data_IF_069879499934
#
_entry.id   IF_069879499934
#
_cell.length_a   1.000
_cell.length_b   1.000
_cell.length_c   1.000
_cell.angle_alpha   90.00
_cell.angle_beta   90.00
_cell.angle_gamma   90.00
#
_symmetry.space_group_name_H-M   'P 1'
#
loop_
_entity.id
_entity.type
_entity.pdbx_description
1 polymer ?
#
# COMPACT_ATOMS: atom_id res chain seq x y z
N UNK A 1 -50.67 11.00 -30.04
CA UNK A 1 -50.94 9.63 -31.19
C UNK A 1 -49.41 8.95 -31.44
N UNK A 2 -49.07 7.89 -30.65
CA UNK A 2 -48.88 6.64 -30.57
C UNK A 2 -47.30 6.07 -31.07
N UNK A 3 -46.84 5.72 -30.25
CA UNK A 3 -46.85 4.70 -29.26
C UNK A 3 -45.47 4.01 -28.40
N UNK A 4 -45.83 3.74 -27.08
CA UNK A 4 -44.65 3.10 -26.73
C UNK A 4 -44.55 1.28 -27.34
N UNK A 5 -43.34 1.16 -27.55
CA UNK A 5 -42.73 0.05 -27.32
C UNK A 5 -41.98 -0.80 -26.43
N UNK A 6 -42.04 -1.92 -25.94
CA UNK A 6 -41.42 -2.36 -25.14
C UNK A 6 -40.45 -3.03 -25.24
N UNK A 7 -38.76 -2.98 -24.93
CA UNK A 7 -38.14 -3.87 -25.09
C UNK A 7 -37.71 -4.81 -23.79
N UNK A 8 -38.77 -6.16 -24.31
CA UNK A 8 -37.89 -7.38 -23.50
C UNK A 8 -36.66 -8.69 -24.51
N UNK A 9 -35.76 -8.39 -23.89
CA UNK A 9 -34.99 -9.67 -24.41
C UNK A 9 -33.36 -9.41 -23.37
N UNK A 10 -33.71 -10.41 -22.20
CA UNK A 10 -32.44 -10.61 -21.38
C UNK A 10 -32.56 -12.07 -21.91
N UNK A 11 -31.45 -12.56 -21.96
CA UNK A 11 -31.02 -13.87 -21.82
C UNK A 11 -30.91 -14.47 -23.38
N UNK A 12 -28.93 -14.38 -23.72
CA UNK A 12 -28.60 -15.25 -24.11
C UNK A 12 -27.13 -15.21 -24.65
N UNK A 13 -26.45 -15.14 -23.60
CA UNK A 13 -24.74 -14.98 -23.68
C UNK A 13 -24.05 -15.81 -22.54
N UNK A 14 -24.15 -17.61 -22.88
CA UNK A 14 -23.71 -18.32 -22.28
C UNK A 14 -23.78 -19.33 -22.56
N UNK A 15 -22.97 -19.48 -24.15
CA UNK A 15 -23.10 -21.10 -24.49
C UNK A 15 -21.89 -21.13 -25.87
N UNK A 16 -20.90 -21.29 -25.40
CA UNK A 16 -19.82 -21.59 -27.17
C UNK A 16 -18.61 -21.43 -26.24
N UNK A 17 -17.74 -22.81 -25.15
CA UNK A 17 -16.72 -23.12 -25.16
C UNK A 17 -16.67 -24.53 -25.61
N UNK A 18 -16.33 -25.28 -26.44
CA UNK A 18 -16.33 -26.68 -26.84
C UNK A 18 -15.13 -27.14 -26.28
N UNK A 19 -15.62 -28.29 -26.49
CA UNK A 19 -14.80 -29.76 -25.77
C UNK A 19 -13.81 -29.82 -26.48
N UNK A 20 -12.72 -30.12 -26.38
CA UNK A 20 -12.01 -31.40 -26.82
C UNK A 20 -11.64 -32.33 -26.30
N UNK A 21 -12.18 -33.60 -26.14
CA UNK A 21 -12.24 -34.73 -25.80
C UNK A 21 -10.82 -35.23 -26.80
N UNK A 22 -9.89 -35.61 -26.24
CA UNK A 22 -8.68 -36.97 -26.51
C UNK A 22 -9.26 -38.34 -25.97
N UNK A 23 -10.06 -39.43 -26.28
CA UNK A 23 -10.42 -40.46 -25.89
C UNK A 23 -8.80 -41.32 -26.26
N UNK A 24 -8.74 -42.53 -25.32
CA UNK A 24 -7.30 -43.49 -25.33
C UNK A 24 -8.47 -44.81 -24.96
N UNK A 25 -8.89 -46.00 -25.49
CA UNK A 25 -9.35 -47.06 -25.44
C UNK A 25 -8.96 -47.85 -24.19
N UNK A 26 -9.62 -48.70 -23.76
CA UNK A 26 -9.75 -49.91 -22.62
C UNK A 26 -9.40 -50.79 -23.52
N UNK A 27 -8.30 -51.87 -22.75
CA UNK A 27 -8.51 -53.05 -23.16
C UNK A 27 -8.39 -53.79 -22.05
N UNK A 28 -9.18 -54.80 -21.85
CA UNK A 28 -9.77 -55.61 -20.54
C UNK A 28 -8.88 -56.91 -20.27
N UNK A 29 -8.55 -57.18 -19.11
CA UNK A 29 -8.73 -59.16 -18.70
C UNK A 29 -8.98 -59.01 -17.57
N UNK A 30 -10.03 -60.02 -17.57
CA UNK A 30 -10.59 -60.89 -16.39
C UNK A 30 -9.56 -61.77 -15.62
N UNK A 31 -9.58 -61.92 -14.58
CA UNK A 31 -9.09 -62.75 -13.23
C UNK A 31 -9.57 -62.46 -12.12
N UNK A 32 -10.40 -63.59 -11.56
CA UNK A 32 -10.55 -64.08 -10.32
C UNK A 32 -9.53 -64.82 -9.37
N UNK A 33 -9.93 -64.36 -8.29
CA UNK A 33 -9.75 -65.70 -7.37
C UNK A 33 -9.29 -64.44 -5.60
N UNK A 34 -10.08 -65.18 -4.97
CA UNK A 34 -9.97 -65.76 -3.70
C UNK A 34 -9.04 -65.17 -3.01
N UNK A 35 -9.95 -64.68 -1.47
CA UNK A 35 -9.67 -65.14 0.00
C UNK A 35 -7.87 -64.61 0.35
N UNK A 36 -7.93 -63.57 1.59
CA UNK A 36 -8.09 -64.11 2.81
C UNK A 36 -7.53 -62.46 3.20
N UNK A 37 -8.32 -62.26 4.78
CA UNK A 37 -8.05 -61.20 5.40
C UNK A 37 -6.91 -61.49 6.36
N UNK A 38 -5.99 -60.84 7.21
CA UNK A 38 -5.60 -60.33 8.35
C UNK A 38 -5.75 -58.93 8.17
N UNK A 39 -6.54 -58.34 9.54
CA UNK A 39 -6.14 -56.77 9.99
C UNK A 39 -5.05 -56.91 11.05
N UNK A 40 -4.42 -55.52 10.19
CA UNK A 40 -3.52 -55.31 11.63
C UNK A 40 -3.26 -53.55 11.55
N UNK A 41 -3.58 -52.75 12.47
CA UNK A 41 -3.28 -51.73 12.12
C UNK A 41 -2.61 -50.20 11.63
N UNK A 42 -3.85 -49.92 11.47
CA UNK A 42 -4.00 -48.35 10.85
C UNK A 42 -3.76 -47.31 12.48
N UNK A 43 -2.63 -47.10 12.94
CA UNK A 43 -2.17 -46.18 13.97
C UNK A 43 -1.21 -45.43 13.61
N UNK A 44 -0.25 -44.33 13.80
CA UNK A 44 -0.06 -43.47 13.76
C UNK A 44 1.28 -43.08 12.52
N UNK A 45 0.75 -42.42 11.94
CA UNK A 45 1.31 -41.47 10.99
C UNK A 45 0.67 -40.08 10.86
N UNK A 46 -0.20 -38.98 12.32
CA UNK A 46 -1.01 -38.25 12.40
C UNK A 46 -0.17 -37.30 13.51
N UNK A 47 1.01 -37.80 14.30
CA UNK A 47 1.33 -37.05 14.99
C UNK A 47 3.20 -37.11 15.60
N UNK A 48 3.49 -36.16 14.07
CA UNK A 48 4.80 -36.07 14.00
C UNK A 48 4.97 -34.54 12.81
N UNK A 49 4.24 -33.78 13.48
CA UNK A 49 4.24 -31.97 12.67
C UNK A 49 3.46 -31.27 13.72
N UNK A 50 3.86 -31.15 15.27
CA UNK A 50 3.62 -30.44 16.15
C UNK A 50 5.47 -29.94 16.62
N UNK A 51 6.12 -29.44 15.55
CA UNK A 51 7.31 -28.65 16.37
C UNK A 51 6.62 -27.67 16.57
N UNK A 52 6.66 -27.84 18.61
CA UNK A 52 7.06 -26.87 19.23
C UNK A 52 7.64 -25.42 18.34
N UNK A 53 6.56 -24.64 17.97
CA UNK A 53 7.18 -23.08 17.89
C UNK A 53 8.06 -22.57 18.43
N UNK A 54 9.37 -22.57 18.70
CA UNK A 54 10.06 -21.77 19.85
C UNK A 54 10.04 -20.53 20.08
N UNK A 55 9.30 -20.34 21.60
CA UNK A 55 8.73 -19.00 22.12
C UNK A 55 9.63 -18.14 21.61
N UNK A 56 9.52 -17.21 20.59
CA UNK A 56 10.37 -16.28 20.18
C UNK A 56 10.22 -15.38 20.75
N UNK A 57 11.48 -14.39 21.81
CA UNK A 57 11.67 -13.30 22.86
C UNK A 57 11.17 -12.06 21.81
N UNK A 58 10.32 -10.84 22.70
CA UNK A 58 10.44 -10.04 22.17
C UNK A 58 11.69 -8.96 21.68
N UNK A 59 11.48 -8.76 20.42
CA UNK A 59 12.93 -7.71 19.86
C UNK A 59 12.55 -6.45 20.15
N UNK A 60 13.60 -5.42 21.25
CA UNK A 60 13.24 -3.97 20.92
C UNK A 60 14.35 -3.43 19.78
N UNK A 61 13.49 -3.09 18.97
CA UNK A 61 14.17 -2.65 17.42
C UNK A 61 13.12 -1.35 17.16
N UNK A 62 14.23 -0.36 17.31
CA UNK A 62 13.80 1.28 16.24
C UNK A 62 12.28 0.97 15.15
N UNK A 63 11.78 1.87 15.10
CA UNK A 63 11.18 2.47 13.78
C UNK A 63 11.60 3.03 12.65
N UNK A 64 12.08 2.46 11.87
CA UNK A 64 12.22 3.02 10.51
C UNK A 64 11.66 4.61 10.54
N UNK A 65 12.72 5.48 10.03
CA UNK A 65 12.17 6.91 9.71
C UNK A 65 11.39 6.76 9.22
N UNK A 66 10.44 8.12 9.55
CA UNK A 66 9.04 8.56 8.32
C UNK A 66 9.54 9.09 7.03
N UNK A 67 9.01 8.87 5.94
CA UNK A 67 9.77 9.61 4.68
C UNK A 67 9.81 11.20 4.78
N UNK A 68 10.11 12.10 4.16
CA UNK A 68 9.64 13.50 4.43
C UNK A 68 8.78 13.55 3.03
N UNK A 69 8.39 14.59 3.39
CA UNK A 69 7.52 15.46 2.21
C UNK A 69 8.70 16.24 1.10
N UNK A 70 8.32 15.76 0.03
CA UNK A 70 9.10 16.55 -0.96
C UNK A 70 8.97 17.73 -1.25
N UNK A 71 9.72 18.99 -1.02
CA UNK A 71 9.25 20.49 -0.71
C UNK A 71 8.82 21.06 -2.26
N UNK A 72 7.56 21.55 -2.01
CA UNK A 72 6.61 22.18 -3.38
C UNK A 72 7.76 22.85 -4.41
N UNK A 73 7.46 22.82 -5.43
CA UNK A 73 8.06 23.55 -6.90
C UNK A 73 7.71 24.41 -6.67
N UNK A 74 8.49 25.54 -7.19
CA UNK A 74 8.61 26.89 -7.15
C UNK A 74 8.48 27.12 -8.61
N UNK A 75 9.75 26.48 -9.17
CA UNK A 75 9.66 26.60 -10.60
C UNK A 75 8.28 26.81 -11.76
N UNK A 76 8.27 28.00 -12.86
CA UNK A 76 7.06 28.13 -13.81
C UNK A 76 7.38 27.16 -15.36
N UNK A 77 8.72 26.70 -15.30
CA UNK A 77 9.23 26.05 -16.02
C UNK A 77 9.42 24.11 -16.53
N UNK A 78 8.84 23.84 -17.29
CA UNK A 78 9.66 22.10 -16.89
C UNK A 78 10.95 21.67 -17.22
N UNK A 79 11.73 21.30 -16.72
CA UNK A 79 12.89 20.86 -16.82
C UNK A 79 13.17 19.06 -17.07
N UNK A 80 14.91 19.17 -16.93
CA UNK A 80 15.42 17.86 -16.90
C UNK A 80 15.56 17.18 -15.12
N UNK A 81 14.75 16.72 -14.55
CA UNK A 81 14.95 16.18 -13.06
C UNK A 81 15.64 14.62 -12.81
N UNK A 82 16.36 14.76 -11.93
CA UNK A 82 17.30 13.54 -11.75
C UNK A 82 16.72 12.78 -10.10
N UNK A 83 16.27 12.01 -10.58
CA UNK A 83 15.90 11.14 -9.76
C UNK A 83 16.87 10.04 -9.16
N UNK A 84 17.18 10.03 -7.83
CA UNK A 84 18.05 8.55 -7.54
C UNK A 84 17.59 7.97 -6.44
N UNK A 85 17.43 6.64 -6.57
CA UNK A 85 16.66 5.66 -5.32
C UNK A 85 17.77 4.84 -5.10
N UNK A 86 17.51 4.06 -3.69
CA UNK A 86 18.31 2.94 -3.58
C UNK A 86 17.14 1.93 -2.97
N UNK A 87 17.49 0.43 -3.43
CA UNK A 87 17.01 -0.16 -2.18
C UNK A 87 17.77 -0.82 -1.56
N UNK A 88 17.16 -1.18 -0.36
CA UNK A 88 17.57 -1.13 0.68
C UNK A 88 16.59 -2.47 1.48
N UNK A 89 17.52 -3.57 2.00
CA UNK A 89 16.47 -4.21 3.14
C UNK A 89 16.79 -3.86 4.67
N UNK A 90 15.95 -3.57 5.49
CA UNK A 90 16.65 -3.19 6.70
C UNK A 90 15.85 -3.53 7.77
N UNK A 91 15.79 -4.40 9.04
CA UNK A 91 15.23 -4.24 9.90
C UNK A 91 14.68 -3.10 10.73
N UNK A 92 13.26 -2.94 11.31
CA UNK A 92 12.80 -2.17 11.90
C UNK A 92 11.54 -2.94 12.74
N UNK A 93 10.91 -2.13 13.66
CA UNK A 93 9.67 -2.49 14.41
C UNK A 93 8.54 -2.32 13.38
N UNK A 94 7.60 -3.49 13.76
CA UNK A 94 6.50 -3.77 13.45
C UNK A 94 5.13 -3.66 14.28
N UNK A 95 5.48 -3.81 15.30
CA UNK A 95 4.72 -3.87 16.71
C UNK A 95 5.30 -3.61 18.23
N UNK A 96 5.15 -3.64 18.77
CA UNK A 96 5.34 -3.44 20.03
C UNK A 96 6.34 -5.37 20.43
N UNK A 97 7.64 -5.31 21.00
CA UNK A 97 8.03 -6.56 20.81
C UNK A 97 8.44 -7.22 19.59
N UNK A 98 7.58 -6.69 18.28
CA UNK A 98 7.67 -7.86 16.81
C UNK A 98 8.69 -6.83 16.22
N UNK A 99 9.75 -7.29 15.31
CA UNK A 99 10.00 -6.54 14.37
C UNK A 99 9.99 -7.38 13.03
N UNK A 100 10.74 -6.58 11.93
CA UNK A 100 10.65 -7.31 10.61
C UNK A 100 11.36 -6.89 9.89
N UNK A 101 12.12 -7.84 8.93
CA UNK A 101 13.14 -7.39 7.71
C UNK A 101 12.04 -6.66 6.43
N UNK A 102 12.32 -5.57 6.48
CA UNK A 102 11.93 -4.79 5.63
C UNK A 102 12.14 -4.49 4.04
N UNK A 103 12.11 -4.72 2.71
CA UNK A 103 12.28 -4.46 1.84
C UNK A 103 12.21 -2.84 1.49
N UNK A 104 12.87 -1.87 1.41
CA UNK A 104 12.64 -0.81 0.88
C UNK A 104 13.10 0.32 -0.15
N UNK A 105 12.54 1.43 -0.66
CA UNK A 105 13.23 2.05 -1.13
C UNK A 105 14.04 3.05 -0.25
N UNK A 106 14.98 3.98 -0.53
CA UNK A 106 15.95 4.43 0.38
C UNK A 106 15.61 4.33 2.03
N UNK A 107 15.31 3.43 2.53
CA UNK A 107 15.48 2.52 4.41
C UNK A 107 14.05 3.46 4.55
N UNK A 108 13.46 3.50 3.95
CA UNK A 108 11.68 3.95 4.30
C UNK A 108 10.84 3.23 4.36
N UNK A 109 9.56 3.35 5.06
CA UNK A 109 8.69 2.63 4.34
C UNK A 109 7.18 3.73 4.51
N UNK A 110 6.86 4.42 3.84
CA UNK A 110 6.63 4.44 2.15
C UNK A 110 8.19 4.46 1.81
N UNK A 111 8.74 4.10 0.87
CA UNK A 111 9.58 4.95 0.23
C UNK A 111 9.69 6.44 -0.06
N UNK A 112 10.58 7.26 -0.60
CA UNK A 112 10.93 8.48 -0.48
C UNK A 112 10.34 9.43 -1.57
N UNK A 113 9.10 10.51 -1.09
CA UNK A 113 8.21 11.01 -2.28
C UNK A 113 8.94 11.54 -3.13
N UNK A 114 8.93 11.50 -4.81
CA UNK A 114 8.91 11.89 -5.59
C UNK A 114 8.10 12.92 -6.13
N UNK A 115 8.55 14.24 -6.21
CA UNK A 115 7.96 15.09 -6.82
C UNK A 115 8.57 15.98 -7.95
N UNK A 116 7.55 16.01 -9.06
CA UNK A 116 7.67 16.21 -10.47
C UNK A 116 6.85 17.44 -10.87
N UNK A 117 6.88 18.05 -11.52
CA UNK A 117 6.15 18.89 -12.49
C UNK A 117 5.82 18.66 -13.80
N UNK A 118 4.12 18.78 -13.91
CA UNK A 118 3.98 18.29 -15.73
C UNK A 118 5.07 19.05 -16.78
N UNK A 119 5.42 17.64 -17.48
CA UNK A 119 6.00 18.42 -18.28
C UNK A 119 8.11 18.31 -18.12
N UNK A 120 7.91 18.05 -17.01
CA UNK A 120 9.51 17.35 -16.73
C UNK A 120 9.68 15.97 -17.67
N UNK A 121 11.24 15.83 -17.96
CA UNK A 121 12.12 14.59 -18.08
C UNK A 121 12.79 14.66 -16.84
N UNK A 122 11.75 13.07 -16.55
CA UNK A 122 12.31 12.67 -15.38
C UNK A 122 13.88 11.54 -15.90
N UNK A 123 14.97 11.27 -15.19
CA UNK A 123 16.31 11.20 -15.16
C UNK A 123 16.32 10.02 -13.77
N UNK A 124 15.73 9.05 -14.07
CA UNK A 124 15.45 7.56 -12.35
C UNK A 124 16.83 7.29 -12.68
N UNK A 125 17.68 6.90 -11.79
CA UNK A 125 18.57 6.00 -11.25
C UNK A 125 18.35 5.18 -10.35
N UNK A 126 18.43 3.57 -10.27
CA UNK A 126 17.67 2.86 -9.36
C UNK A 126 18.85 2.32 -9.00
N UNK A 127 19.30 2.17 -7.78
CA UNK A 127 20.62 1.03 -7.10
C UNK A 127 20.18 0.12 -6.19
N UNK A 128 20.56 -1.11 -6.61
CA UNK A 128 20.16 -2.29 -5.99
C UNK A 128 21.60 -2.53 -4.66
N UNK A 129 21.47 -1.70 -3.36
CA UNK A 129 22.24 -2.13 -2.54
C UNK A 129 22.87 -3.42 -2.91
N UNK A 130 24.59 -3.67 -2.47
CA UNK A 130 24.84 -5.27 -2.34
C UNK A 130 24.75 -5.62 -1.50
N UNK A 131 24.32 -5.62 -0.52
CA UNK A 131 23.86 -6.60 0.28
C UNK A 131 22.70 -7.25 0.78
N UNK A 132 21.59 -6.47 -0.81
CA UNK A 132 20.60 -7.00 -0.98
C UNK A 132 20.34 -8.60 -1.33
N UNK A 133 19.39 -9.43 -1.07
CA UNK A 133 19.09 -10.45 -1.29
C UNK A 133 18.84 -10.77 -2.66
N UNK A 134 18.01 -10.27 -2.93
CA UNK A 134 17.24 -10.59 -4.52
C UNK A 134 17.32 -9.02 -4.88
N UNK A 135 16.81 -9.56 -6.55
CA UNK A 135 17.04 -8.20 -7.31
C UNK A 135 15.97 -7.59 -6.93
N UNK A 136 15.60 -5.88 -7.46
CA UNK A 136 14.61 -5.23 -7.50
C UNK A 136 14.36 -4.48 -8.79
N UNK A 137 12.90 -3.74 -8.85
CA UNK A 137 13.01 -2.79 -9.82
C UNK A 137 12.17 -2.06 -9.76
N UNK A 138 11.63 -0.92 -10.16
CA UNK A 138 10.59 -0.07 -9.54
C UNK A 138 9.21 0.34 -11.22
N UNK A 139 8.31 0.07 -10.72
CA UNK A 139 7.36 0.73 -11.65
C UNK A 139 6.65 1.85 -11.27
N UNK A 140 6.46 2.46 -11.91
CA UNK A 140 5.55 4.57 -11.07
C UNK A 140 4.27 3.92 -12.31
N UNK A 141 3.21 4.42 -11.46
CA UNK A 141 1.99 4.77 -12.14
C UNK A 141 1.93 5.76 -12.93
N UNK A 142 2.63 6.67 -13.12
CA UNK A 142 3.05 8.04 -13.29
C UNK A 142 3.23 8.14 -15.01
N UNK A 143 4.22 6.73 -15.32
CA UNK A 143 4.78 6.48 -16.73
C UNK A 143 3.88 6.09 -17.84
N UNK A 144 4.30 6.77 -18.68
CA UNK A 144 3.49 6.08 -19.63
C UNK A 144 4.51 5.17 -20.84
N UNK A 145 4.38 4.35 -20.53
CA UNK A 145 4.91 2.44 -20.80
C UNK A 145 4.86 1.39 -20.61
N UNK A 146 5.18 0.18 -21.39
CA UNK A 146 5.21 -1.49 -20.93
C UNK A 146 5.72 -1.12 -19.52
N UNK A 147 4.80 -1.14 -18.23
CA UNK A 147 5.31 -2.14 -17.33
C UNK A 147 6.14 -0.68 -16.08
N UNK A 148 5.45 0.41 -16.37
CA UNK A 148 5.81 1.52 -15.48
C UNK A 148 7.53 1.88 -15.85
N UNK A 149 7.89 1.14 -16.53
CA UNK A 149 9.56 1.17 -16.43
C UNK A 149 10.57 0.00 -15.99
N UNK A 150 9.45 -0.96 -15.16
CA UNK A 150 9.63 -1.93 -14.41
C UNK A 150 10.73 -3.10 -14.96
N UNK A 151 11.03 -3.07 -16.13
CA UNK A 151 11.68 -3.64 -17.04
C UNK A 151 12.94 -2.94 -17.46
N UNK A 152 13.41 -2.07 -17.51
CA UNK A 152 14.23 -1.10 -17.87
C UNK A 152 14.97 -0.60 -16.55
N UNK A 153 14.35 -1.15 -15.34
CA UNK A 153 14.80 -1.27 -14.01
C UNK A 153 15.06 -2.43 -13.24
N UNK A 154 15.18 -3.13 -13.51
CA UNK A 154 15.41 -4.77 -12.58
C UNK A 154 17.07 -4.58 -12.78
N UNK A 155 17.23 -4.44 -11.58
CA UNK A 155 18.49 -4.41 -10.87
C UNK A 155 18.69 -5.55 -9.96
N UNK A 156 20.35 -6.35 -10.17
CA UNK A 156 20.42 -7.13 -9.77
C UNK A 156 21.08 -6.75 -8.52
N UNK A 157 21.32 -7.13 -7.06
CA UNK A 157 22.77 -6.71 -6.17
C UNK A 157 23.77 -5.84 -6.48
N UNK A 158 23.85 -4.86 -6.20
CA UNK A 158 25.20 -3.99 -6.40
C UNK A 158 25.10 -3.28 -7.72
N UNK A 159 24.00 -3.29 -8.52
CA UNK A 159 23.79 -2.93 -10.07
C UNK A 159 23.39 -1.80 -9.75
N UNK A 160 23.35 -0.83 -10.78
CA UNK A 160 22.73 0.68 -11.48
C UNK A 160 21.78 0.34 -12.30
N UNK A 161 20.60 0.85 -12.67
CA UNK A 161 20.01 1.44 -14.04
C UNK A 161 19.47 2.07 -13.75
N UNK A 162 19.28 3.12 -15.26
CA UNK A 162 18.56 4.47 -15.45
C UNK A 162 17.66 4.03 -16.43
N UNK A 163 16.38 4.87 -16.10
CA UNK A 163 15.75 5.26 -16.93
C UNK A 163 15.58 6.33 -17.57
N UNK A 164 14.68 7.19 -18.51
CA UNK A 164 13.75 8.24 -18.92
C UNK A 164 12.62 8.20 -19.48
N UNK A 165 11.51 9.15 -18.64
CA UNK A 165 10.42 9.41 -18.58
C UNK A 165 9.99 10.80 -18.94
N UNK A 166 8.67 10.48 -19.32
CA UNK A 166 8.37 12.40 -19.44
C UNK A 166 7.23 12.23 -18.38
N UNK A 167 6.59 13.47 -17.25
CA UNK A 167 6.04 13.53 -16.18
C UNK A 167 4.59 14.38 -17.23
N UNK A 168 3.88 13.62 -18.35
CA UNK A 168 2.57 13.89 -18.81
C UNK A 168 1.64 14.67 -18.10
N UNK A 169 0.98 13.74 -17.25
CA UNK A 169 -0.41 13.85 -16.34
C UNK A 169 -0.31 14.37 -15.12
N UNK A 170 -0.79 15.44 -14.72
CA UNK A 170 -0.62 15.74 -13.31
C UNK A 170 -1.07 14.33 -11.87
N UNK A 171 -1.52 14.63 -11.38
CA UNK A 171 -1.98 13.63 -10.65
C UNK A 171 -0.91 13.09 -9.28
N UNK A 172 -1.58 12.15 -8.65
CA UNK A 172 -0.73 11.51 -7.12
C UNK A 172 -1.12 10.15 -7.69
N UNK A 173 0.45 9.76 -7.75
CA UNK A 173 0.80 8.65 -8.04
C UNK A 173 1.28 7.03 -7.23
N UNK A 174 1.33 6.27 -7.18
CA UNK A 174 1.81 4.55 -6.42
C UNK A 174 3.16 4.43 -7.37
N UNK A 175 4.11 4.30 -6.87
CA UNK A 175 5.32 3.41 -7.39
C UNK A 175 5.34 2.12 -6.31
N UNK A 176 6.18 1.20 -7.29
CA UNK A 176 6.32 0.19 -6.03
C UNK A 176 7.08 -1.40 -7.12
N UNK A 177 7.82 -1.91 -6.02
CA UNK A 177 8.68 -2.86 -6.70
C UNK A 177 7.70 -3.85 -7.82
N UNK A 178 7.73 -4.33 -8.64
CA UNK A 178 7.19 -5.22 -9.70
C UNK A 178 8.06 -6.53 -9.93
N UNK A 179 9.43 -6.85 -9.33
CA UNK A 179 9.70 -7.81 -9.17
C UNK A 179 8.85 -8.99 -8.71
N UNK A 180 8.93 -10.30 -9.67
CA UNK A 180 8.17 -11.10 -8.77
C UNK A 180 8.77 -11.68 -7.96
N UNK A 181 8.00 -12.38 -6.91
CA UNK A 181 6.86 -12.30 -6.75
C UNK A 181 6.39 -11.07 -6.14
N UNK A 182 5.67 -10.42 -7.13
CA UNK A 182 4.94 -8.83 -6.71
C UNK A 182 4.56 -8.56 -5.46
N UNK A 183 3.63 -9.30 -5.22
CA UNK A 183 2.75 -8.78 -3.72
C UNK A 183 4.02 -8.97 -2.64
N UNK A 184 4.71 -9.82 -3.03
CA UNK A 184 5.75 -9.77 -1.91
C UNK A 184 6.51 -8.77 -1.48
N UNK A 185 7.30 -8.25 -2.90
CA UNK A 185 7.99 -7.15 -2.40
C UNK A 185 7.29 -5.84 -1.98
N UNK A 186 5.96 -5.71 -2.24
CA UNK A 186 5.02 -4.78 -2.04
C UNK A 186 4.61 -4.71 -0.47
N UNK A 187 4.32 -6.30 0.28
CA UNK A 187 4.09 -6.22 1.53
C UNK A 187 5.44 -5.74 2.10
N UNK A 188 6.71 -6.14 1.49
CA UNK A 188 7.57 -5.72 2.50
C UNK A 188 7.75 -4.53 2.58
N UNK A 189 7.49 -3.63 1.84
CA UNK A 189 7.21 -2.07 1.96
C UNK A 189 7.60 -1.59 0.71
N UNK A 190 8.03 -2.74 -0.30
CA UNK A 190 8.86 -1.30 -1.65
C UNK A 190 7.47 -0.78 -2.46
N UNK A 191 7.06 0.36 -1.62
CA UNK A 191 6.11 1.58 -2.43
C UNK A 191 6.29 3.14 -1.88
N UNK A 192 6.06 3.61 -2.76
CA UNK A 192 5.95 5.04 -2.15
C UNK A 192 4.98 6.03 -3.66
N UNK A 193 5.02 7.16 -3.33
CA UNK A 193 4.45 8.41 -3.69
C UNK A 193 5.11 8.72 -4.86
N UNK A 194 4.66 9.22 -6.39
CA UNK A 194 5.07 10.35 -7.26
C UNK A 194 4.10 11.28 -7.47
N UNK A 195 4.52 12.35 -7.39
CA UNK A 195 3.54 13.72 -7.23
C UNK A 195 3.64 14.11 -8.97
N UNK A 196 3.00 14.64 -9.71
CA UNK A 196 3.08 15.26 -10.58
C UNK A 196 2.39 16.49 -10.80
N UNK A 197 2.65 17.56 -10.07
CA UNK A 197 2.36 18.81 -9.86
C UNK A 197 2.10 19.43 -11.35
N UNK A 198 0.56 19.96 -11.55
CA UNK A 198 0.37 20.42 -12.66
C UNK A 198 1.06 21.91 -12.87
N UNK A 199 1.23 22.18 -14.14
CA UNK A 199 2.24 22.87 -14.60
C UNK A 199 1.29 24.25 -14.43
N UNK A 200 0.15 24.87 -13.63
CA UNK A 200 -0.42 26.19 -12.72
C UNK A 200 0.43 25.83 -11.42
N UNK A 201 1.19 25.01 -10.90
CA UNK A 201 1.69 24.36 -9.54
C UNK A 201 0.29 24.15 -8.91
N UNK A 202 -0.01 23.77 -7.11
CA UNK A 202 -1.00 23.99 -6.42
C UNK A 202 -1.18 25.01 -5.69
N UNK A 203 -2.62 24.98 -4.89
CA UNK A 203 -2.73 26.13 -3.71
C UNK A 203 -1.60 25.85 -3.09
N UNK A 204 -0.77 27.25 -2.27
CA UNK A 204 -0.25 26.75 -0.95
C UNK A 204 -1.16 26.87 0.01
N UNK A 205 -0.61 25.91 1.22
CA UNK A 205 -0.69 25.28 2.21
C UNK A 205 0.40 25.66 3.21
N UNK A 206 -0.42 25.74 4.73
CA UNK A 206 1.09 25.84 5.69
C UNK A 206 1.53 24.75 5.89
N UNK A 207 1.00 23.72 5.87
CA UNK A 207 1.66 22.09 6.06
C UNK A 207 1.22 21.35 5.22
N UNK A 208 2.25 20.31 4.85
CA UNK A 208 2.26 19.18 4.16
C UNK A 208 2.84 17.91 5.03
N UNK A 209 1.86 16.73 4.93
CA UNK A 209 1.93 15.37 5.49
C UNK A 209 2.22 14.00 4.51
N UNK A 210 3.23 13.26 4.53
CA UNK A 210 2.93 12.15 3.53
C UNK A 210 2.92 10.70 4.49
N UNK A 211 2.18 10.22 4.24
CA UNK A 211 2.14 8.68 4.59
C UNK A 211 1.49 7.50 3.75
N UNK A 212 1.38 6.40 3.89
CA UNK A 212 0.87 4.83 3.15
C UNK A 212 0.55 4.29 3.85
N UNK A 213 -1.05 3.56 3.68
CA UNK A 213 -1.27 2.28 4.11
C UNK A 213 -0.84 1.20 3.59
N UNK A 214 -0.50 0.17 3.85
CA UNK A 214 0.25 -1.16 3.65
C UNK A 214 -0.08 -2.72 4.32
N UNK A 215 -0.36 -3.46 3.81
CA UNK A 215 -0.41 -4.90 4.32
C UNK A 215 1.11 -5.44 4.68
N UNK A 216 0.80 -6.38 5.84
CA UNK A 216 2.12 -6.96 6.29
C UNK A 216 1.17 -8.42 6.60
N UNK A 217 1.75 -9.38 6.11
CA UNK A 217 1.44 -10.80 6.13
C UNK A 217 2.46 -11.72 6.98
N UNK A 218 2.41 -12.04 7.66
CA UNK A 218 3.36 -12.47 8.92
C UNK A 218 3.09 -14.21 8.82
N UNK A 219 4.04 -14.94 9.64
CA UNK A 219 3.65 -16.83 9.82
C UNK A 219 3.10 -16.72 11.37
N UNK A 220 3.46 -15.56 12.01
CA UNK A 220 2.92 -15.66 13.25
C UNK A 220 1.72 -14.82 13.46
N UNK A 221 0.73 -14.34 14.39
CA UNK A 221 -0.28 -14.03 14.82
C UNK A 221 0.50 -12.14 14.82
N UNK A 222 -0.84 -10.55 14.92
CA UNK A 222 -0.57 -9.74 15.18
C UNK A 222 -0.20 -9.63 16.90
N UNK A 223 0.91 -8.89 17.00
CA UNK A 223 1.13 -9.29 18.61
C UNK A 223 2.56 -9.83 18.47
N UNK A 224 2.21 -11.08 17.74
CA UNK A 224 3.65 -11.86 18.66
C UNK A 224 4.77 -11.65 18.31
N UNK A 225 5.89 -12.03 19.56
CA UNK A 225 6.81 -11.58 19.84
C UNK A 225 7.99 -11.88 18.95
N UNK A 226 8.92 -10.94 18.51
CA UNK A 226 10.34 -11.61 18.17
C UNK A 226 9.92 -11.24 16.41
N UNK A 227 10.99 -11.23 15.78
CA UNK A 227 11.49 -11.17 14.34
C UNK A 227 10.19 -12.25 13.16
N UNK A 228 9.46 -11.63 13.03
CA UNK A 228 8.39 -11.65 11.80
C UNK A 228 8.97 -12.48 10.41
N UNK A 229 8.22 -13.30 10.36
CA UNK A 229 8.53 -13.81 8.77
C UNK A 229 7.12 -13.65 7.62
N UNK A 230 7.72 -13.22 6.33
CA UNK A 230 6.59 -13.48 5.53
C UNK A 230 5.99 -14.70 5.74
N UNK A 231 4.25 -14.65 5.14
CA UNK A 231 3.80 -15.88 4.98
C UNK A 231 2.99 -15.37 3.69
N UNK A 232 3.39 -16.59 2.41
CA UNK A 232 2.40 -16.31 1.13
C UNK A 232 1.90 -16.66 1.43
N UNK A 233 1.17 -18.19 1.86
CA UNK A 233 0.21 -18.28 1.53
C UNK A 233 -0.95 -17.37 2.39
N UNK A 234 -0.95 -16.77 3.29
CA UNK A 234 -1.71 -15.85 3.69
C UNK A 234 -2.01 -14.63 2.86
N UNK A 235 -1.21 -14.49 2.24
CA UNK A 235 -0.86 -12.76 1.06
C UNK A 235 -1.87 -13.49 -0.10
N UNK A 236 -1.52 -14.90 -0.50
CA UNK A 236 -2.61 -14.96 -1.75
C UNK A 236 -3.75 -15.18 -1.05
N UNK A 237 -4.50 -15.96 0.47
CA UNK A 237 -5.53 -15.45 1.24
C UNK A 237 -6.20 -14.20 1.00
N UNK A 238 -5.48 -13.08 0.70
CA UNK A 238 -5.43 -11.74 1.09
C UNK A 238 -6.03 -11.48 2.79
N UNK A 239 -5.37 -12.30 3.86
CA UNK A 239 -5.32 -11.95 4.99
C UNK A 239 -4.42 -11.46 5.71
N UNK A 240 -4.20 -10.48 5.71
CA UNK A 240 -3.39 -9.74 6.42
C UNK A 240 -3.05 -10.01 7.71
N UNK A 241 -1.72 -9.84 8.21
CA UNK A 241 -1.51 -9.56 10.21
C UNK A 241 -1.91 -8.85 10.67
N UNK A 242 -1.13 -7.88 9.74
CA UNK A 242 -1.01 -6.05 10.23
C UNK A 242 -1.58 -5.51 9.05
N UNK A 243 -2.50 -4.53 9.16
CA UNK A 243 -2.56 -3.23 8.23
C UNK A 243 -2.38 -2.29 8.68
N UNK A 244 -1.24 -1.48 8.58
CA UNK A 244 -0.70 -0.41 8.91
C UNK A 244 -0.62 0.82 8.06
N UNK A 245 -0.20 2.19 8.82
CA UNK A 245 0.46 3.50 8.18
C UNK A 245 2.04 3.24 8.31
N UNK A 246 2.52 3.69 7.37
CA UNK A 246 4.20 3.57 7.52
C UNK A 246 4.80 2.80 7.90
N UNK A 247 4.33 2.01 7.71
CA UNK A 247 4.97 0.12 7.79
C UNK A 247 4.81 -0.41 9.57
N UNK A 248 4.49 0.11 10.10
CA UNK A 248 4.06 -0.17 11.65
C UNK A 248 3.12 0.00 12.27
N UNK A 249 2.55 -0.97 13.64
CA UNK A 249 1.86 -0.38 14.64
C UNK A 249 2.25 0.83 15.24
N UNK A 250 1.36 2.04 14.91
CA UNK A 250 1.62 3.74 15.97
C UNK A 250 2.74 3.77 15.07
N UNK A 251 3.21 3.77 14.07
CA UNK A 251 4.17 4.52 13.38
C UNK A 251 3.77 5.93 13.31
N UNK A 252 2.72 6.45 13.07
CA UNK A 252 2.41 7.91 13.55
C UNK A 252 1.15 7.99 14.33
N UNK A 253 1.74 7.70 15.48
CA UNK A 253 0.68 8.13 16.91
C UNK A 253 1.93 8.70 18.34
N UNK A 254 1.09 8.92 19.05
CA UNK A 254 1.88 9.65 20.51
C UNK A 254 3.06 10.72 19.53
N UNK A 255 4.45 10.41 20.17
CA UNK A 255 5.14 11.31 20.28
C UNK A 255 5.40 11.18 18.58
N UNK A 256 5.10 10.29 17.10
CA UNK A 256 5.04 10.67 16.22
C UNK A 256 3.93 11.06 15.22
N UNK A 257 2.90 11.22 15.81
CA UNK A 257 1.73 12.21 15.32
C UNK A 257 1.97 12.85 14.73
N UNK A 258 0.99 13.60 13.67
CA UNK A 258 1.53 14.77 13.13
C UNK A 258 0.57 15.69 13.35
N UNK A 259 1.70 16.73 13.31
CA UNK A 259 1.18 17.83 14.17
C UNK A 259 0.30 19.22 13.70
N UNK A 260 0.03 19.74 13.57
CA UNK A 260 -0.30 21.06 12.96
C UNK A 260 -1.11 22.42 14.04
N UNK A 261 -1.67 23.55 13.66
CA UNK A 261 -2.41 24.20 14.72
C UNK A 261 -3.85 24.80 14.20
N UNK A 262 -4.83 25.14 14.51
CA UNK A 262 -6.29 25.65 14.67
C UNK A 262 -6.21 26.40 13.29
N UNK A 263 -6.64 26.27 12.51
CA UNK A 263 -6.97 27.15 11.25
C UNK A 263 -5.92 27.02 10.49
N UNK A 264 -4.83 26.04 10.27
CA UNK A 264 -3.57 25.73 8.94
C UNK A 264 -4.52 24.86 8.35
N UNK A 265 -4.08 25.19 7.01
CA UNK A 265 -4.16 24.69 5.70
C UNK A 265 -3.55 23.45 5.68
N UNK A 266 -3.95 22.30 5.59
CA UNK A 266 -3.33 21.37 5.39
C UNK A 266 -3.48 20.13 4.53
N UNK A 267 -2.20 19.54 3.97
CA UNK A 267 -2.63 18.62 2.60
C UNK A 267 -1.91 17.72 2.91
N UNK A 268 -2.63 16.74 2.97
CA UNK A 268 -2.00 14.98 3.23
C UNK A 268 -2.06 14.12 1.93
N UNK A 269 -0.64 14.22 1.71
CA UNK A 269 -0.58 13.01 0.45
C UNK A 269 -0.88 11.49 1.46
N UNK A 270 -1.85 11.08 0.48
CA UNK A 270 -2.29 9.47 1.00
C UNK A 270 -1.64 8.41 -0.32
N UNK A 271 -0.87 7.35 0.18
CA UNK A 271 -1.20 6.38 -0.82
C UNK A 271 -2.15 4.79 0.02
N UNK A 272 -2.18 4.33 -1.34
CA UNK A 272 -2.54 2.81 -0.38
C UNK A 272 -1.24 1.41 -1.53
N UNK A 273 -0.70 1.63 -0.75
CA UNK A 273 0.90 0.39 -1.26
C UNK A 273 0.20 -0.88 -1.60
N UNK A 274 -0.87 -1.14 -0.67
CA UNK A 274 -1.47 -2.90 -0.87
C UNK A 274 -1.07 -4.12 -0.30
N UNK A 275 -0.87 -5.12 -1.12
CA UNK A 275 -0.82 -5.46 -2.55
C UNK A 275 -2.51 -5.46 -2.42
N UNK A 276 -3.64 -5.94 -1.70
CA UNK A 276 -4.53 -6.29 -1.77
C UNK A 276 -5.91 -5.39 -1.54
N UNK A 277 -5.31 -4.82 -0.42
CA UNK A 277 -6.87 -4.30 -0.01
C UNK A 277 -7.48 -2.79 0.01
N UNK A 278 -7.98 -2.41 -0.22
CA UNK A 278 -8.65 -1.07 -0.34
C UNK A 278 -8.78 -0.34 0.49
N UNK A 279 -8.45 1.00 0.91
CA UNK A 279 -8.70 1.96 2.73
C UNK A 279 -9.87 2.79 1.95
N UNK A 280 -10.45 2.92 3.07
CA UNK A 280 -11.53 3.93 3.38
C UNK A 280 -10.83 4.87 4.11
N UNK A 281 -10.18 5.83 3.70
CA UNK A 281 -9.16 6.80 4.82
C UNK A 281 -10.20 8.04 5.13
N UNK A 282 -10.09 8.08 6.18
CA UNK A 282 -10.34 8.95 6.96
C UNK A 282 -9.81 9.60 7.97
N UNK A 283 -10.27 10.60 8.84
CA UNK A 283 -9.81 10.99 9.58
C UNK A 283 -11.25 11.93 10.57
N UNK A 284 -11.12 10.50 11.69
CA UNK A 284 -12.11 11.23 12.66
C UNK A 284 -12.49 12.78 12.93
N UNK A 285 -13.91 13.19 13.04
CA UNK A 285 -14.29 14.61 13.39
C UNK A 285 -13.23 15.64 12.43
N UNK A 286 -13.00 15.64 11.22
CA UNK A 286 -12.81 16.10 10.07
C UNK A 286 -14.11 15.67 8.77
N UNK A 287 -14.04 17.18 8.15
CA UNK A 287 -14.28 16.72 6.87
C UNK A 287 -12.92 17.38 6.23
N UNK A 288 -12.77 17.00 4.42
CA UNK A 288 -11.70 17.02 3.56
C UNK A 288 -12.54 18.52 2.75
N UNK A 289 -11.72 19.24 3.05
CA UNK A 289 -12.15 20.70 2.14
C UNK A 289 -11.71 20.12 0.62
N UNK A 290 -10.89 19.66 0.20
CA UNK A 290 -10.15 19.13 -1.10
C UNK A 290 -9.82 17.66 -1.00
N UNK A 291 -10.32 16.69 -2.00
CA UNK A 291 -9.78 15.80 -2.54
C UNK A 291 -9.44 15.52 -4.29
N UNK A 292 -8.00 15.24 -4.13
CA UNK A 292 -8.07 14.61 -5.43
C UNK A 292 -8.35 13.31 -5.35
N UNK A 293 -9.77 13.03 -5.99
CA UNK A 293 -10.39 11.72 -6.56
C UNK A 293 -9.37 10.92 -7.34
N UNK A 294 -8.97 9.85 -7.03
CA UNK A 294 -8.29 8.65 -7.66
C UNK A 294 -7.24 9.29 -7.75
N UNK A 295 -6.16 10.12 -7.50
CA UNK A 295 -5.13 10.79 -7.65
C UNK A 295 -5.19 11.91 -8.20
N UNK A 296 -6.04 12.46 -8.96
CA UNK A 296 -6.53 13.20 -10.35
C UNK A 296 -6.13 14.63 -9.49
N UNK A 297 -5.18 15.62 -10.19
CA UNK A 297 -4.84 17.05 -9.65
C UNK A 297 -5.64 17.74 -10.16
N UNK A 298 -6.47 17.57 -11.17
CA UNK A 298 -6.97 18.28 -12.27
C UNK A 298 -8.64 18.53 -12.43
N UNK A 299 -9.13 17.75 -11.08
CA UNK A 299 -10.58 18.13 -10.75
C UNK A 299 -10.53 17.84 -9.25
N UNK A 300 -11.43 18.53 -8.18
CA UNK A 300 -10.98 18.31 -6.70
C UNK A 300 -12.28 17.95 -6.35
N UNK A 301 -12.73 17.03 -5.68
CA UNK A 301 -13.89 17.13 -4.75
C UNK A 301 -13.68 17.96 -4.07
N UNK A 302 -15.16 18.59 -3.30
CA UNK A 302 -15.14 19.16 -2.16
C UNK A 302 -15.58 18.61 -1.50
N UNK A 303 -15.23 18.97 0.06
CA UNK A 303 -16.29 18.68 1.40
C UNK A 303 -16.32 17.31 1.70
N UNK A 304 -15.49 16.32 1.43
CA UNK A 304 -15.64 15.12 1.21
C UNK A 304 -15.05 14.45 2.78
N UNK A 305 -15.66 13.39 3.18
CA UNK A 305 -15.46 12.84 4.95
C UNK A 305 -15.11 11.11 4.77
N UNK A 306 -14.97 10.70 3.54
CA UNK A 306 -14.54 9.13 3.57
C UNK A 306 -14.24 9.26 2.14
N UNK A 307 -12.75 8.60 2.12
CA UNK A 307 -11.81 8.79 0.45
C UNK A 307 -12.04 7.00 0.23
N UNK A 308 -12.27 6.74 -0.84
CA UNK A 308 -11.84 5.16 -1.06
C UNK A 308 -10.94 5.12 -1.95
N UNK A 309 -9.40 4.40 -2.03
CA UNK A 309 -8.54 4.40 -2.17
C UNK A 309 -7.90 3.20 -2.65
N UNK A 310 -7.70 2.40 -3.55
CA UNK A 310 -7.46 1.66 -3.55
C UNK A 310 -6.11 0.56 -4.34
N UNK A 311 -5.77 -0.26 -3.61
CA UNK A 311 -4.79 -0.90 -3.88
C UNK A 311 -3.80 -0.85 -5.05
N UNK A 312 -2.60 0.15 -5.00
CA UNK A 312 -2.01 0.60 -5.77
C UNK A 312 -2.53 1.91 -6.31
N UNK A 313 -3.37 2.76 -5.60
CA UNK A 313 -3.98 4.12 -5.83
C UNK A 313 -3.38 4.53 -4.96
N UNK A 314 -3.76 6.41 -4.96
CA UNK A 314 -3.44 7.54 -4.15
C UNK A 314 -4.33 8.15 -4.25
N UNK A 315 -4.54 9.22 -3.36
CA UNK A 315 -5.30 10.58 -2.92
C UNK A 315 -4.26 11.38 -2.78
N UNK A 316 -4.93 12.70 -2.85
CA UNK A 316 -4.31 13.77 -1.98
C UNK A 316 -5.92 14.79 -1.35
N UNK A 317 -5.86 15.03 0.14
CA UNK A 317 -6.83 15.70 0.89
C UNK A 317 -5.90 16.99 1.22
N UNK A 318 -7.41 17.44 1.56
CA UNK A 318 -6.52 19.10 2.09
C UNK A 318 -8.02 19.53 3.17
N UNK A 319 -7.47 19.93 4.26
CA UNK A 319 -8.41 20.18 5.11
C UNK A 319 -8.09 21.04 6.65
N UNK A 320 -8.89 22.11 6.90
CA UNK A 320 -8.54 22.98 7.72
C UNK A 320 -9.42 22.63 8.92
N UNK A 321 -9.25 22.57 10.26
CA UNK A 321 -9.52 22.61 11.57
C UNK A 321 -10.11 23.74 12.79
N UNK A 322 -10.92 24.57 12.31
CA UNK A 322 -11.11 25.38 13.40
C UNK A 322 -11.10 25.19 14.96
N UNK A 323 -11.43 23.99 15.73
CA UNK A 323 -11.02 23.56 16.80
C UNK A 323 -9.83 22.51 16.99
N UNK A 324 -9.02 23.13 17.69
CA UNK A 324 -8.21 22.19 18.41
C UNK A 324 -8.40 20.43 19.19
N UNK A 325 -7.27 19.74 18.94
CA UNK A 325 -7.60 18.03 19.29
C UNK A 325 -6.90 17.33 19.34
N UNK A 326 -7.01 15.94 19.22
CA UNK A 326 -6.58 14.75 18.85
C UNK A 326 -7.52 13.90 17.99
N UNK A 327 -7.46 14.52 16.48
CA UNK A 327 -7.83 13.11 15.54
C UNK A 327 -7.40 12.05 15.23
N UNK A 328 -8.32 11.07 15.20
CA UNK A 328 -7.71 10.01 14.69
C UNK A 328 -7.69 10.00 13.25
N UNK A 329 -6.99 8.85 12.72
CA UNK A 329 -6.53 9.07 11.16
C UNK A 329 -6.92 7.19 11.30
N UNK A 330 -7.60 6.92 10.42
CA UNK A 330 -8.35 5.25 10.15
C UNK A 330 -8.24 5.04 8.46
N UNK A 331 -8.47 3.64 8.80
CA UNK A 331 -9.04 3.05 7.46
C UNK A 331 -10.76 2.80 7.80
N UNK A 332 -11.31 3.27 7.46
CA UNK A 332 -12.65 3.20 8.23
C UNK A 332 -12.84 1.65 8.47
N UNK A 333 -12.50 0.89 7.53
CA UNK A 333 -13.00 -0.39 8.08
C UNK A 333 -12.59 -0.78 9.21
N UNK A 334 -12.98 -0.65 9.80
CA UNK A 334 -12.96 -0.14 11.08
C UNK A 334 -12.02 -1.61 12.26
N UNK A 335 -12.05 -2.87 11.75
CA UNK A 335 -11.81 -3.74 12.35
C UNK A 335 -10.41 -3.88 12.31
N UNK A 336 -9.97 -3.29 11.09
CA UNK A 336 -8.35 -3.05 10.55
C UNK A 336 -7.31 -2.05 11.77
N UNK A 337 -7.99 -1.36 12.67
CA UNK A 337 -7.70 -1.40 13.76
C UNK A 337 -6.90 -1.56 15.09
N UNK A 338 -7.30 -3.24 14.81
CA UNK A 338 -7.13 -4.04 15.88
C UNK A 338 -5.54 -4.81 14.88
N UNK A 339 -5.73 -4.23 13.78
CA UNK A 339 -4.20 -4.67 12.99
C UNK A 339 -3.48 -3.39 12.89
N UNK A 340 -3.31 -2.45 13.20
CA UNK A 340 -2.63 -1.33 13.59
C UNK A 340 -3.06 -0.76 12.52
N UNK A 341 -4.39 0.12 11.69
CA UNK A 341 -4.54 0.91 10.75
C UNK A 341 -5.21 2.13 11.52
N UNK A 342 -4.36 2.86 12.36
CA UNK A 342 -4.77 3.80 13.26
C UNK A 342 -3.36 4.70 13.17
N UNK A 343 -3.60 6.20 13.04
CA UNK A 343 -2.74 6.86 13.35
C UNK A 343 -3.11 8.66 14.14
N UNK A 344 -2.50 9.33 14.76
CA UNK A 344 -2.97 10.72 14.98
C UNK A 344 -3.12 11.90 14.10
N UNK A 345 -3.65 12.72 14.26
CA UNK A 345 -3.53 14.21 13.85
C UNK A 345 -3.54 15.61 15.03
N UNK A 346 -2.69 16.03 15.39
CA UNK A 346 -3.09 16.27 16.54
C UNK A 346 -2.68 17.98 16.41
N UNK A 347 -4.07 18.57 16.30
CA UNK A 347 -4.08 20.19 16.29
C UNK A 347 -4.46 21.07 17.18
N UNK A 348 -2.93 21.55 17.72
CA UNK A 348 -2.79 22.91 19.10
C UNK A 348 -3.75 24.05 18.54
N UNK A 349 -4.15 24.66 19.19
CA UNK A 349 -4.66 25.55 19.75
C UNK A 349 -5.80 26.41 20.54
N UNK A 350 -6.21 27.57 20.81
CA UNK A 350 -7.95 28.17 21.83
C UNK A 350 -8.99 26.51 21.43
N UNK A 351 -9.85 26.35 21.74
CA UNK A 351 -10.82 25.91 22.00
C UNK A 351 -11.77 27.04 21.29
N UNK A 352 -12.76 26.39 20.14
CA UNK A 352 -13.50 27.13 19.50
C UNK A 352 -14.96 26.69 19.89
N UNK A 353 -15.85 27.18 20.97
CA UNK A 353 -17.15 26.37 21.81
C UNK A 353 -18.53 27.04 20.75
N UNK A 354 -17.88 27.97 19.83
CA UNK A 354 -19.47 28.00 18.61
C UNK A 354 -19.38 27.04 17.63
N UNK A 355 -18.72 25.92 17.31
CA UNK A 355 -18.31 25.10 16.21
C UNK A 355 -18.04 23.98 17.47
N UNK A 356 -17.20 23.39 18.05
CA UNK A 356 -17.74 22.25 19.16
C UNK A 356 -18.12 22.38 20.61
N UNK A 357 -18.87 22.32 21.22
CA UNK A 357 -18.90 22.21 22.54
C UNK A 357 -19.83 21.48 23.27
N UNK A 358 -19.94 20.67 24.20
CA UNK A 358 -21.39 20.42 25.19
C UNK A 358 -21.95 21.31 25.63
N UNK A 359 -22.91 21.31 25.37
CA UNK A 359 -24.37 21.59 26.29
C UNK A 359 -24.99 20.84 27.38
N UNK A 360 -25.20 21.80 28.87
CA UNK A 360 -25.51 21.17 29.72
C UNK A 360 -26.89 20.58 29.70
#
# INVERSE_FOLDING_TARGET
MTGIDTVTGRRNVMKRLGLFGAALPLAGLLGCTDDKKPATSKTSAAAAAATAAAEQKPVDIAYLPNPAVAPPIKRSTSETVKVNLETIEVEGKLADGAGYKFWTFGGTVPGPMVRVREGDTVELSLTNRTNSAVPHNIDLHAVLGPGGGAALTDVAPGATKKMRFKALHPGVYIYHCATPPIPMHISSGMYGLIVVEPAAGLSPVDREFYFCQGEIYTSGKAGDPGMQSADIDRMSAEQPSYVVFNGAVGSITGDRALKANVNEKIRIWFGVGGPNLSSSFHIIGTVFDRVATWGSLSDLAEHVQTVTVAPGGATMVELTSPVPGTFTIVDHSLSRLEKGAAGQLVIAGPANPDVFSQIS
#
